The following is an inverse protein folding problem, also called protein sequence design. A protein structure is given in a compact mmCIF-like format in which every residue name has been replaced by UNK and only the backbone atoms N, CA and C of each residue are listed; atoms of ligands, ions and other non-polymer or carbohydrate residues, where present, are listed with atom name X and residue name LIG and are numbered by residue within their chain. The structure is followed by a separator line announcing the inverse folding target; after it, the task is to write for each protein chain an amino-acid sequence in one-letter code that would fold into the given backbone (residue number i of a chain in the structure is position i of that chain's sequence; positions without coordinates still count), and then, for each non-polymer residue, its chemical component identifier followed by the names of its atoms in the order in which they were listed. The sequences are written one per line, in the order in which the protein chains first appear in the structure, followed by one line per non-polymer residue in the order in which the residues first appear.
data_IF_779298894120
#
_entry.id   IF_779298894120
#
_cell.length_a   1.000
_cell.length_b   1.000
_cell.length_c   1.000
_cell.angle_alpha   90.00
_cell.angle_beta   90.00
_cell.angle_gamma   90.00
#
_symmetry.space_group_name_H-M   'P 1'
#
loop_
_entity.id
_entity.type
_entity.pdbx_description
1 polymer ?
#
# COMPACT_ATOMS: atom_id res chain seq x y z
N UNK A 1 20.79 -12.70 0.68
CA UNK A 1 21.34 -11.23 0.98
C UNK A 1 20.43 -9.94 0.61
N UNK A 2 20.45 -9.09 1.00
CA UNK A 2 19.40 -7.99 0.56
C UNK A 2 19.68 -7.91 -1.22
N UNK A 3 20.79 -7.51 -1.55
CA UNK A 3 20.94 -7.71 -2.58
C UNK A 3 20.21 -8.63 -3.64
N UNK A 4 20.35 -9.46 -3.04
CA UNK A 4 19.42 -10.55 -4.03
C UNK A 4 18.05 -10.53 -3.93
N UNK A 5 17.30 -10.08 -2.70
CA UNK A 5 16.14 -9.45 -2.50
C UNK A 5 16.03 -8.33 -3.56
N UNK A 6 16.83 -7.50 -3.98
CA UNK A 6 16.33 -6.37 -4.48
C UNK A 6 16.04 -6.64 -6.32
N UNK A 7 17.41 -7.38 -6.50
CA UNK A 7 17.38 -8.33 -7.56
C UNK A 7 15.80 -8.93 -7.98
N UNK A 8 15.38 -9.92 -7.39
CA UNK A 8 14.11 -10.25 -7.56
C UNK A 8 12.80 -9.58 -7.33
N UNK A 9 13.00 -8.58 -6.70
CA UNK A 9 11.49 -7.54 -6.22
C UNK A 9 11.81 -6.58 -7.69
N UNK A 10 12.94 -6.00 -8.07
CA UNK A 10 12.87 -5.75 -9.59
C UNK A 10 12.24 -6.46 -10.75
N UNK A 11 13.06 -7.76 -10.90
CA UNK A 11 12.72 -8.59 -11.59
C UNK A 11 11.01 -8.89 -11.44
N UNK A 12 10.29 -8.81 -10.49
CA UNK A 12 8.94 -9.46 -10.49
C UNK A 12 8.40 -7.40 -10.93
N UNK A 13 8.62 -6.40 -10.53
CA UNK A 13 7.95 -5.45 -11.07
C UNK A 13 8.36 -5.22 -12.89
N UNK A 14 9.52 -5.59 -13.25
CA UNK A 14 9.12 -5.31 -14.54
C UNK A 14 8.26 -6.73 -15.32
N UNK A 15 8.84 -7.41 -14.99
CA UNK A 15 7.88 -8.79 -15.37
C UNK A 15 6.17 -8.34 -15.17
N UNK A 16 5.77 -7.65 -14.60
CA UNK A 16 4.26 -7.23 -13.72
C UNK A 16 4.20 -6.09 -14.85
N UNK A 17 5.07 -5.72 -15.60
CA UNK A 17 4.93 -4.32 -16.60
C UNK A 17 4.69 -4.91 -17.54
N UNK A 18 5.14 -5.99 -18.18
CA UNK A 18 5.64 -6.69 -19.34
C UNK A 18 4.77 -7.85 -19.78
N UNK A 19 4.34 -8.16 -18.80
CA UNK A 19 3.03 -9.68 -18.85
C UNK A 19 1.75 -9.61 -17.79
N UNK A 20 0.74 -9.84 -18.07
CA UNK A 20 -0.16 -10.26 -17.22
C UNK A 20 0.42 -11.34 -16.17
N UNK A 21 -0.27 -11.65 -15.17
CA UNK A 21 -0.10 -12.53 -14.01
C UNK A 21 0.06 -13.83 -13.92
N UNK A 22 -0.87 -14.36 -14.76
CA UNK A 22 -1.20 -15.82 -15.19
C UNK A 22 0.36 -16.43 -15.49
N UNK A 23 1.19 -15.34 -16.29
CA UNK A 23 2.41 -15.75 -16.98
C UNK A 23 3.62 -15.76 -16.03
N UNK A 24 3.29 -15.29 -14.89
CA UNK A 24 4.50 -15.26 -13.79
C UNK A 24 4.94 -16.37 -13.65
N UNK A 25 5.61 -16.81 -13.34
CA UNK A 25 6.12 -18.22 -12.21
C UNK A 25 7.51 -17.73 -11.80
N UNK A 26 8.16 -18.59 -10.97
CA UNK A 26 9.08 -18.80 -10.03
C UNK A 26 10.38 -18.51 -11.08
N UNK A 27 10.61 -19.46 -11.89
CA UNK A 27 11.44 -19.89 -12.76
C UNK A 27 11.96 -18.67 -13.22
N UNK A 28 10.59 -18.17 -14.28
CA UNK A 28 10.93 -16.70 -15.24
C UNK A 28 11.12 -15.41 -14.28
N UNK A 29 10.81 -15.42 -13.15
CA UNK A 29 11.75 -14.03 -11.88
C UNK A 29 12.63 -14.62 -11.74
N UNK A 30 13.44 -15.78 -11.46
CA UNK A 30 14.59 -16.27 -10.97
C UNK A 30 15.53 -16.08 -12.33
N UNK A 31 15.06 -16.62 -13.60
CA UNK A 31 15.66 -16.48 -14.68
C UNK A 31 16.13 -14.89 -15.21
N UNK A 32 15.29 -13.96 -14.96
CA UNK A 32 15.28 -12.29 -14.99
C UNK A 32 16.41 -11.30 -14.04
N UNK A 33 16.00 -12.18 -12.33
CA UNK A 33 16.69 -11.39 -11.56
C UNK A 33 18.33 -12.25 -11.40
N UNK A 34 18.62 -13.23 -12.44
CA UNK A 34 20.24 -13.87 -12.34
C UNK A 34 20.22 -14.49 -11.38
N UNK A 35 19.36 -15.32 -10.54
CA UNK A 35 19.45 -16.07 -9.50
C UNK A 35 18.82 -17.81 -9.69
N UNK A 36 18.88 -18.43 -9.38
CA UNK A 36 18.49 -20.02 -9.04
C UNK A 36 17.08 -19.84 -8.57
N UNK A 37 16.27 -20.73 -9.47
CA UNK A 37 14.87 -21.11 -8.62
C UNK A 37 14.74 -21.40 -7.47
N UNK A 38 15.55 -22.46 -7.03
CA UNK A 38 15.70 -22.53 -5.56
C UNK A 38 16.19 -21.51 -4.47
N UNK A 39 16.84 -20.34 -4.96
CA UNK A 39 17.09 -19.50 -4.10
C UNK A 39 16.01 -18.51 -4.08
N UNK A 40 14.93 -18.33 -4.74
CA UNK A 40 13.67 -17.67 -4.59
C UNK A 40 12.69 -18.83 -3.64
N UNK A 41 12.99 -20.09 -4.28
CA UNK A 41 11.88 -21.09 -3.15
C UNK A 41 12.02 -21.34 -1.95
N UNK A 42 13.47 -20.92 -1.37
CA UNK A 42 14.05 -20.93 -0.23
C UNK A 42 13.70 -20.00 0.71
N UNK A 43 13.47 -18.48 -0.03
CA UNK A 43 13.30 -17.39 0.71
C UNK A 43 11.49 -16.96 0.75
N UNK A 44 10.82 -17.19 -0.37
CA UNK A 44 9.35 -17.17 0.13
C UNK A 44 8.75 -17.93 -0.63
N UNK A 45 8.96 -19.26 -0.78
CA UNK A 45 8.20 -20.93 -0.51
C UNK A 45 7.46 -20.80 -1.73
N UNK A 46 6.65 -19.30 -2.05
CA UNK A 46 5.81 -19.68 -3.35
C UNK A 46 5.83 -18.97 -4.05
N UNK A 47 5.55 -18.06 -5.37
CA UNK A 47 5.51 -17.05 -6.29
C UNK A 47 4.26 -16.07 -5.33
N UNK A 48 3.08 -16.85 -4.95
CA UNK A 48 2.27 -15.99 -4.36
C UNK A 48 2.62 -15.15 -2.55
N UNK A 49 3.45 -15.30 -1.78
CA UNK A 49 4.11 -14.80 -0.95
C UNK A 49 5.54 -14.07 -1.48
N UNK A 50 6.32 -14.27 -2.56
CA UNK A 50 7.07 -13.54 -3.11
C UNK A 50 6.13 -12.20 -3.59
N UNK A 51 4.97 -12.57 -4.30
CA UNK A 51 4.40 -10.95 -4.90
C UNK A 51 4.23 -10.47 -3.66
N UNK A 52 3.39 -10.83 -2.93
CA UNK A 52 2.86 -10.58 -1.45
C UNK A 52 4.11 -9.86 -0.59
N UNK A 53 5.22 -9.71 -0.84
CA UNK A 53 6.44 -9.19 -0.07
C UNK A 53 6.91 -8.37 -1.31
N UNK A 54 6.81 -7.94 -2.33
CA UNK A 54 7.30 -6.92 -3.52
C UNK A 54 5.92 -6.20 -2.88
N UNK A 55 4.70 -6.67 -3.14
CA UNK A 55 3.68 -5.59 -2.73
C UNK A 55 3.26 -5.14 -1.28
N UNK A 56 3.93 -5.50 -0.37
CA UNK A 56 4.19 -4.81 0.86
C UNK A 56 5.51 -3.99 0.68
N UNK A 57 6.15 -4.40 0.02
CA UNK A 57 7.66 -3.28 -0.40
C UNK A 57 7.53 -1.88 -0.83
N UNK A 58 6.37 -2.39 -1.84
CA UNK A 58 5.89 -1.24 -2.40
C UNK A 58 5.60 0.31 -1.07
N UNK A 59 4.86 -0.18 -0.86
CA UNK A 59 3.89 0.73 0.55
C UNK A 59 4.63 0.76 1.31
N UNK A 60 6.01 0.92 1.69
CA UNK A 60 6.93 0.89 2.36
C UNK A 60 6.90 2.65 2.81
N UNK A 61 6.74 3.20 3.64
CA UNK A 61 6.73 4.66 3.89
C UNK A 61 8.33 5.04 3.46
N UNK A 62 8.69 5.76 2.42
CA UNK A 62 9.97 5.44 2.16
C UNK A 62 10.15 7.61 3.02
N UNK A 63 8.75 8.59 2.51
CA UNK A 63 9.09 9.58 2.69
C UNK A 63 7.79 9.73 3.69
N UNK A 64 8.11 10.86 4.76
CA UNK A 64 6.97 11.21 5.20
C UNK A 64 5.62 12.56 3.98
N UNK A 65 4.72 12.61 4.21
CA UNK A 65 3.58 13.26 3.21
C UNK A 65 4.26 14.46 3.35
N UNK A 66 4.07 15.37 2.45
CA UNK A 66 4.50 16.41 2.29
C UNK A 66 3.08 17.55 3.62
N UNK A 67 4.20 18.41 4.20
CA UNK A 67 3.33 18.90 5.06
C UNK A 67 3.08 20.41 4.02
N UNK A 68 1.30 20.84 4.08
CA UNK A 68 1.14 21.60 3.20
C UNK A 68 0.46 22.90 4.40
N UNK A 69 0.77 22.48 5.41
CA UNK A 69 -0.02 23.72 6.96
C UNK A 69 -0.80 22.91 7.70
N UNK A 70 -2.40 23.05 7.18
CA UNK A 70 -3.16 22.63 7.90
C UNK A 70 -3.86 20.96 7.92
N UNK A 71 -3.99 20.25 8.93
CA UNK A 71 -4.30 18.85 9.40
C UNK A 71 -5.11 18.69 8.16
N UNK A 72 -6.19 19.57 7.70
CA UNK A 72 -7.51 19.17 7.15
C UNK A 72 -6.81 18.37 5.46
N UNK A 73 -5.80 19.86 5.00
CA UNK A 73 -5.64 19.77 3.77
C UNK A 73 -4.87 19.07 3.53
N UNK A 74 -4.13 18.50 4.86
CA UNK A 74 -2.85 17.50 4.03
C UNK A 74 -3.49 15.75 4.50
N UNK A 75 -4.22 15.87 5.34
CA UNK A 75 -5.24 14.69 5.30
C UNK A 75 -6.09 14.06 4.13
N UNK A 76 -6.84 15.41 3.39
CA UNK A 76 -7.53 15.03 2.43
C UNK A 76 -6.51 14.94 0.58
N UNK A 77 -5.44 15.32 0.90
CA UNK A 77 -4.16 15.23 -0.03
C UNK A 77 -3.99 13.64 0.02
N UNK A 78 -3.77 13.10 1.06
CA UNK A 78 -2.97 12.25 1.31
C UNK A 78 -4.28 11.40 0.98
N UNK A 79 -5.59 11.41 1.42
CA UNK A 79 -6.64 10.25 1.12
C UNK A 79 -6.77 10.05 -0.24
N UNK A 80 -7.00 10.95 -0.94
CA UNK A 80 -7.04 11.49 -2.88
C UNK A 80 -6.01 10.62 -3.05
N UNK A 81 -4.30 10.50 -2.34
CA UNK A 81 -3.47 9.90 -3.35
C UNK A 81 -3.66 8.81 -3.04
N UNK A 82 -3.95 8.23 -1.63
CA UNK A 82 -3.86 6.95 -1.09
C UNK A 82 -5.32 6.10 -2.45
N UNK A 83 -6.30 6.69 -2.35
CA UNK A 83 -7.48 6.46 -3.26
C UNK A 83 -7.08 5.83 -5.26
N UNK A 84 -6.22 6.95 -5.49
CA UNK A 84 -4.95 6.90 -6.89
C UNK A 84 -4.63 5.78 -6.59
N UNK A 85 -3.74 5.76 -6.00
CA UNK A 85 -2.70 4.12 -5.91
C UNK A 85 -3.57 2.67 -6.03
N UNK A 86 -4.48 3.20 -5.04
CA UNK A 86 -4.71 1.70 -4.82
C UNK A 86 -6.06 1.33 -6.17
N UNK A 87 -6.45 2.58 -6.36
CA UNK A 87 -7.28 2.03 -8.25
C UNK A 87 -6.66 1.99 -9.29
N UNK A 88 -5.37 2.28 -9.36
CA UNK A 88 -4.59 2.06 -10.35
C UNK A 88 -4.64 0.35 -10.65
N UNK A 89 -4.46 0.06 -11.64
CA UNK A 89 -4.23 -1.33 -12.21
C UNK A 89 -3.16 -2.21 -11.19
N UNK A 90 -2.07 -1.62 -11.36
CA UNK A 90 -0.43 -2.45 -10.29
C UNK A 90 -1.40 -1.97 -8.62
N UNK A 91 -1.39 -0.72 -8.30
CA UNK A 91 -2.48 -0.17 -6.61
C UNK A 91 -3.76 -2.00 -6.75
N UNK A 92 -3.92 -2.55 -7.25
CA UNK A 92 -5.16 -3.50 -7.05
C UNK A 92 -4.75 -4.69 -7.69
N UNK A 93 -3.37 -4.90 -8.22
CA UNK A 93 -2.37 -6.35 -7.96
C UNK A 93 -2.24 -6.40 -6.67
N UNK A 94 -1.30 -5.61 -6.19
CA UNK A 94 -1.02 -5.40 -4.78
C UNK A 94 -1.26 -6.04 -3.72
N UNK A 95 -2.45 -5.20 -3.41
CA UNK A 95 -3.75 -5.32 -2.40
C UNK A 95 -4.57 -6.71 -2.60
N UNK A 96 -4.43 -7.11 -3.73
CA UNK A 96 -5.07 -8.72 -4.05
C UNK A 96 -3.44 -9.70 -3.75
N UNK A 97 -2.57 -9.45 -3.91
CA UNK A 97 -1.25 -10.24 -3.27
C UNK A 97 -1.50 -10.11 -1.85
N UNK A 98 -1.26 -9.23 -1.05
CA UNK A 98 -1.43 -9.10 -0.03
C UNK A 98 -2.53 -10.17 0.66
N UNK A 99 -3.63 -9.69 0.28
CA UNK A 99 -4.17 -10.64 0.84
C UNK A 99 -4.79 -11.92 0.60
N UNK A 100 -4.18 -12.25 -0.50
CA UNK A 100 -3.48 -13.68 -1.14
C UNK A 100 -2.72 -14.54 -0.85
N UNK A 101 -1.88 -13.45 0.34
CA UNK A 101 -0.45 -14.45 1.22
C UNK A 101 -1.20 -15.51 2.58
N UNK A 102 -0.76 -16.20 2.41
CA UNK A 102 -1.26 -17.53 3.73
C UNK A 102 -0.28 -16.76 5.00
N UNK A 103 0.62 -15.89 4.62
CA UNK A 103 1.31 -15.01 5.67
C UNK A 103 0.61 -13.90 6.42
N UNK A 104 0.25 -14.06 7.54
CA UNK A 104 -0.37 -12.61 8.23
C UNK A 104 0.81 -11.35 8.51
N UNK A 105 2.41 -11.21 8.17
CA UNK A 105 3.08 -11.01 8.16
C UNK A 105 3.20 -9.83 7.23
N UNK A 106 2.73 -10.05 6.08
CA UNK A 106 2.85 -9.23 5.32
C UNK A 106 1.66 -8.14 4.87
N UNK A 107 0.48 -8.43 5.37
CA UNK A 107 -0.69 -7.68 5.83
C UNK A 107 -0.58 -7.02 6.72
N UNK A 108 0.10 -7.18 8.25
CA UNK A 108 0.27 -6.76 9.40
C UNK A 108 1.27 -5.66 9.33
N UNK A 109 2.52 -5.78 8.36
CA UNK A 109 3.65 -4.64 7.86
C UNK A 109 3.15 -3.87 7.03
N UNK A 110 2.01 -4.16 5.98
CA UNK A 110 1.19 -3.04 5.20
C UNK A 110 0.16 -2.01 5.87
N UNK A 111 -0.39 -2.83 7.10
CA UNK A 111 -1.02 -2.24 8.19
C UNK A 111 -0.29 -0.81 8.43
N UNK A 112 1.16 -1.74 9.43
CA UNK A 112 1.85 -0.55 10.07
C UNK A 112 2.38 0.49 9.29
N UNK A 113 2.70 0.21 7.83
CA UNK A 113 3.27 1.25 6.72
C UNK A 113 1.89 2.14 6.67
N UNK A 114 0.72 1.98 6.52
CA UNK A 114 -0.24 3.06 6.54
C UNK A 114 -0.45 3.59 7.95
N UNK A 115 -0.59 3.08 8.93
CA UNK A 115 -0.34 4.03 10.09
C UNK A 115 0.88 4.58 10.71
N UNK A 116 2.09 4.78 10.17
CA UNK A 116 3.08 5.33 10.14
C UNK A 116 2.78 6.64 9.24
N UNK A 117 2.57 6.45 7.90
CA UNK A 117 2.09 7.41 7.46
C UNK A 117 0.98 8.73 7.70
N UNK A 118 -0.18 7.69 8.47
CA UNK A 118 -1.44 8.75 9.17
C UNK A 118 -0.66 9.40 10.34
N UNK A 119 0.01 8.55 11.64
CA UNK A 119 0.45 9.32 12.05
C UNK A 119 1.70 10.50 11.99
N UNK A 120 2.53 10.23 11.18
CA UNK A 120 3.27 11.34 10.72
C UNK A 120 2.73 12.78 10.25
N UNK A 121 1.30 12.51 10.19
CA UNK A 121 0.47 13.69 9.46
C UNK A 121 -0.06 14.39 10.45
N UNK A 122 -0.67 13.56 11.85
CA UNK A 122 -1.23 13.89 13.19
C UNK A 122 -0.61 14.33 13.92
N UNK A 123 0.68 13.99 14.04
CA UNK A 123 1.71 14.24 14.76
C UNK A 123 2.14 15.32 14.56
N UNK A 124 1.92 16.09 13.56
CA UNK A 124 2.67 17.74 12.51
C UNK A 124 1.34 18.70 13.14
N UNK A 125 -0.02 17.82 13.11
CA UNK A 125 -1.13 18.75 13.67
C UNK A 125 -0.65 19.09 15.06
N UNK A 126 -0.63 18.11 15.87
CA UNK A 126 -0.71 17.71 17.82
C UNK A 126 1.18 19.27 17.50
N UNK A 127 1.87 19.04 17.04
CA UNK A 127 2.99 19.93 16.91
C UNK A 127 2.31 21.50 16.73
N UNK A 128 0.93 21.84 16.22
CA UNK A 128 0.77 22.88 15.70
C UNK A 128 -0.32 23.18 16.72
N UNK A 129 -0.71 22.46 18.02
CA UNK A 129 -1.83 22.38 18.73
C UNK A 129 -3.35 22.21 18.04
N UNK A 130 -3.32 21.61 16.74
CA UNK A 130 -4.43 21.52 16.41
C UNK A 130 -5.62 20.17 16.90
N UNK A 131 -6.30 20.45 16.66
CA UNK A 131 -7.15 19.01 17.49
C UNK A 131 -7.13 18.18 16.16
N UNK A 132 -7.22 16.90 16.14
CA UNK A 132 -6.52 15.98 15.57
C UNK A 132 -7.31 14.41 16.37
N UNK A 133 -7.99 13.51 15.10
CA UNK A 133 -8.23 12.37 15.48
C UNK A 133 -7.35 11.22 15.90
N UNK A 134 -6.97 10.18 16.43
CA UNK A 134 -6.32 9.21 16.47
C UNK A 134 -6.41 8.53 15.42
N UNK A 135 -4.95 7.65 15.01
CA UNK A 135 -4.76 6.79 13.60
C UNK A 135 -5.83 6.09 13.17
N UNK A 136 -6.37 5.20 14.42
CA UNK A 136 -6.96 4.16 14.37
C UNK A 136 -8.71 4.61 13.63
N UNK A 137 -9.36 5.77 14.42
CA UNK A 137 -9.95 6.69 13.69
C UNK A 137 -10.14 6.78 12.46
N UNK A 138 -8.73 7.43 11.89
CA UNK A 138 -8.82 7.69 10.58
C UNK A 138 -8.83 6.57 9.62
N UNK A 139 -7.81 5.03 9.86
CA UNK A 139 -8.01 3.75 9.74
C UNK A 139 -9.02 3.56 9.39
N UNK A 140 -9.83 3.27 10.32
CA UNK A 140 -11.39 2.72 10.13
C UNK A 140 -12.59 3.68 9.27
N UNK A 141 -12.03 5.29 9.50
CA UNK A 141 -13.10 5.86 8.84
C UNK A 141 -12.81 6.18 7.50
N UNK A 142 -11.64 6.54 7.11
CA UNK A 142 -10.92 6.76 5.67
C UNK A 142 -10.60 5.78 4.66
N UNK A 143 -9.54 5.12 5.45
CA UNK A 143 -8.91 4.18 4.85
C UNK A 143 -9.52 2.76 4.87
N UNK A 144 -10.15 2.05 5.21
CA UNK A 144 -10.79 1.08 5.13
C UNK A 144 -11.93 1.27 4.38
N UNK A 145 -13.20 2.56 4.61
CA UNK A 145 -14.43 2.73 3.20
C UNK A 145 -13.66 2.62 1.67
N UNK A 146 -12.59 3.45 1.86
CA UNK A 146 -11.41 3.63 0.14
C UNK A 146 -11.22 1.95 0.01
N UNK A 147 -11.04 0.90 0.32
CA UNK A 147 -10.46 0.26 0.30
C UNK A 147 -11.74 -0.51 -0.65
N UNK A 148 -12.79 -0.93 0.67
CA UNK A 148 -13.63 -1.43 0.06
C UNK A 148 -14.31 -0.88 -0.94
N UNK A 149 -15.03 0.14 -0.76
CA UNK A 149 -15.26 0.51 -2.73
C UNK A 149 -14.69 0.45 -3.56
N UNK A 150 -13.15 0.24 -3.51
CA UNK A 150 -11.99 0.18 -4.40
C UNK A 150 -12.41 -1.50 -4.92
N UNK A 151 -12.71 -2.16 -4.21
CA UNK A 151 -12.41 -3.26 -4.35
C UNK A 151 -14.13 -4.43 -4.44
N UNK A 152 -14.88 -3.97 -3.57
CA UNK A 152 -16.56 -4.45 -3.91
C UNK A 152 -17.54 -3.61 -4.54
N UNK A 153 -17.33 -2.37 -4.76
CA UNK A 153 -18.28 -1.35 -5.78
C UNK A 153 -17.61 -1.39 -6.70
N UNK A 154 -19.19 -1.07 -7.57
CA UNK A 154 -19.16 -0.67 -9.11
C UNK A 154 -18.30 0.50 -9.29
N UNK A 155 -17.83 0.62 -10.67
CA UNK A 155 -17.04 1.85 -10.77
C UNK A 155 -15.95 2.08 -9.71
N UNK A 156 -14.93 3.36 -10.11
CA UNK A 156 -14.13 3.54 -9.69
C UNK A 156 -14.52 4.98 -8.82
N UNK A 157 -14.33 4.96 -7.14
CA UNK A 157 -14.85 6.49 -7.12
C UNK A 157 -13.76 7.96 -7.24
N UNK A 158 -14.72 8.83 -6.82
CA UNK A 158 -14.39 10.17 -7.13
C UNK A 158 -13.64 10.80 -6.24
N UNK A 159 -12.22 11.28 -6.54
CA UNK A 159 -11.26 11.98 -5.56
C UNK A 159 -12.08 12.76 -4.42
N UNK A 160 -12.95 13.44 -4.70
CA UNK A 160 -13.94 14.05 -3.96
C UNK A 160 -14.63 13.25 -2.59
N UNK A 161 -15.16 12.31 -3.12
CA UNK A 161 -15.86 11.38 -2.22
C UNK A 161 -14.52 10.76 -0.81
N UNK A 162 -13.57 10.59 -1.49
CA UNK A 162 -11.92 10.24 -0.20
C UNK A 162 -11.96 11.36 0.79
N UNK A 163 -11.87 12.66 0.03
CA UNK A 163 -11.30 14.00 1.05
C UNK A 163 -13.19 13.83 1.73
N UNK A 164 -14.35 13.98 1.23
CA UNK A 164 -15.70 13.93 2.13
C UNK A 164 -15.17 12.83 3.44
N UNK A 165 -14.61 11.63 3.22
CA UNK A 165 -14.57 11.07 4.20
C UNK A 165 -13.83 11.82 5.48
N UNK A 166 -12.80 12.73 4.86
CA UNK A 166 -12.05 13.20 5.95
C UNK A 166 -12.84 14.28 6.56
N UNK A 167 -13.53 14.70 5.54
CA UNK A 167 -14.56 15.80 6.26
C UNK A 167 -15.43 15.58 7.71
N UNK A 168 -15.75 14.19 6.89
CA UNK A 168 -16.94 13.53 8.10
C UNK A 168 -15.80 12.99 9.74
N UNK A 169 -14.80 13.10 9.08
CA UNK A 169 -13.59 12.79 10.49
C UNK A 169 -13.78 13.87 11.59
N UNK A 170 -12.99 15.21 10.57
CA UNK A 170 -12.90 16.30 11.45
C UNK A 170 -13.92 17.00 11.91
N UNK A 171 -15.03 16.30 11.53
CA UNK A 171 -16.47 16.99 11.90
C UNK A 171 -16.60 16.94 13.46
N UNK A 172 -16.22 15.71 13.54
CA UNK A 172 -16.41 14.97 15.27
C UNK A 172 -15.62 15.44 16.18
N UNK A 173 -14.62 16.32 15.95
CA UNK A 173 -13.44 16.90 16.76
C UNK A 173 -13.88 17.92 17.27
#
# INVERSE_FOLDING_TARGET
SARVQQAVHDAVRDLQGERSRSELSVPLVAQRAGVTPSTVYRRWGTLQELLADVARERMRPDDPPDDTGALETVLKAWARQYLEEISSSPGREYVRDLVASEGEENSEQCNRYCQVKIRAILDRAAARGEPHPDADTVTDRVTAPIVFRVFFSPGDPEPAWAEALVDQVLADL
#
